data_IF_710073271063
#
_entry.id   IF_710073271063
#
_cell.length_a   1.000
_cell.length_b   1.000
_cell.length_c   1.000
_cell.angle_alpha   90.00
_cell.angle_beta   90.00
_cell.angle_gamma   90.00
#
_symmetry.space_group_name_H-M   'P 1'
#
loop_
_entity.id
_entity.type
_entity.pdbx_description
1 polymer ?
#
# COMPACT_ATOMS: atom_id res chain seq x y z
N UNK A 1 9.85 40.51 -4.72
CA UNK A 1 11.31 39.67 -3.62
C UNK A 1 11.02 38.48 -3.68
N UNK A 2 12.27 38.46 -4.74
CA UNK A 2 12.96 36.87 -4.80
C UNK A 2 13.18 36.09 -3.35
N UNK A 3 13.33 35.06 -3.05
CA UNK A 3 13.79 34.31 -2.66
C UNK A 3 13.80 32.79 -3.34
N UNK A 4 15.03 32.30 -3.96
CA UNK A 4 15.73 31.35 -4.29
C UNK A 4 16.15 30.26 -3.22
N UNK A 5 15.56 29.28 -3.10
CA UNK A 5 17.19 28.34 -2.08
C UNK A 5 16.66 27.29 -2.54
N UNK A 6 17.99 26.61 -3.29
CA UNK A 6 18.56 25.03 -2.95
C UNK A 6 17.60 24.15 -3.15
N UNK A 7 18.62 23.11 -4.41
CA UNK A 7 17.34 21.86 -4.88
C UNK A 7 18.64 20.96 -4.54
N UNK A 8 18.02 19.73 -4.42
CA UNK A 8 18.58 18.52 -4.90
C UNK A 8 17.87 17.81 -6.31
N UNK A 9 18.67 17.47 -7.19
CA UNK A 9 18.06 16.61 -8.28
C UNK A 9 18.09 15.21 -8.13
N UNK A 10 17.55 14.15 -7.57
CA UNK A 10 17.53 12.75 -7.75
C UNK A 10 16.80 12.10 -9.15
N UNK A 11 16.96 12.35 -9.93
CA UNK A 11 17.71 11.56 -11.18
C UNK A 11 16.57 10.40 -11.63
N UNK A 12 15.67 10.74 -11.95
CA UNK A 12 14.16 9.74 -12.39
C UNK A 12 13.72 10.99 -13.68
N UNK A 13 14.76 10.99 -15.09
CA UNK A 13 13.99 11.56 -15.77
C UNK A 13 12.30 10.62 -16.10
N UNK A 14 11.34 11.02 -15.66
CA UNK A 14 10.13 11.10 -16.25
C UNK A 14 9.93 12.14 -16.57
N UNK A 15 9.81 12.33 -18.33
CA UNK A 15 9.51 13.17 -19.19
C UNK A 15 7.54 13.39 -18.71
N UNK A 16 7.68 14.40 -17.55
CA UNK A 16 6.19 14.22 -17.69
C UNK A 16 6.14 15.75 -18.37
N UNK A 17 5.09 15.38 -19.78
CA UNK A 17 4.77 16.35 -20.29
C UNK A 17 3.72 17.53 -19.12
N UNK A 18 4.22 18.47 -19.04
CA UNK A 18 3.77 19.63 -18.42
C UNK A 18 2.67 20.85 -19.17
N UNK A 19 1.72 20.07 -19.41
CA UNK A 19 0.58 20.91 -20.08
C UNK A 19 0.05 21.72 -19.13
N UNK A 20 0.72 23.16 -19.15
CA UNK A 20 0.33 24.57 -18.03
C UNK A 20 -0.87 24.74 -18.76
N UNK A 21 -1.87 24.13 -17.40
CA UNK A 21 -2.99 25.07 -17.77
C UNK A 21 -3.67 25.50 -16.01
N UNK A 22 -3.91 26.51 -16.34
CA UNK A 22 -4.29 27.37 -14.76
C UNK A 22 -6.14 27.15 -15.14
N UNK A 23 -5.94 26.07 -14.24
CA UNK A 23 -8.07 25.63 -14.30
C UNK A 23 -7.75 24.63 -13.14
N UNK A 24 -9.17 24.66 -12.52
CA UNK A 24 -9.65 23.50 -11.05
C UNK A 24 -9.44 22.20 -12.47
N UNK A 25 -8.87 21.43 -12.41
CA UNK A 25 -9.36 20.32 -13.21
C UNK A 25 -9.64 19.39 -11.84
N UNK A 26 -11.37 19.52 -11.90
CA UNK A 26 -12.40 18.47 -11.78
C UNK A 26 -11.74 17.19 -12.50
N UNK A 27 -11.23 16.77 -11.99
CA UNK A 27 -10.92 14.67 -12.29
C UNK A 27 -12.35 14.62 -12.68
N UNK A 28 -12.72 13.94 -14.17
CA UNK A 28 -14.15 13.04 -14.32
C UNK A 28 -13.75 12.13 -13.51
N UNK A 29 -15.49 12.32 -12.85
CA UNK A 29 -15.45 10.97 -12.46
C UNK A 29 -15.36 9.69 -12.95
N UNK A 30 -14.48 8.72 -12.50
CA UNK A 30 -14.09 7.30 -12.61
C UNK A 30 -15.27 6.48 -13.38
N UNK A 31 -16.18 6.99 -12.44
CA UNK A 31 -18.09 5.84 -13.07
C UNK A 31 -18.46 6.86 -14.80
N UNK A 32 -18.12 7.52 -14.95
CA UNK A 32 -18.24 8.01 -16.49
C UNK A 32 -17.39 7.26 -17.65
N UNK A 33 -16.83 6.62 -17.07
CA UNK A 33 -15.73 5.89 -18.19
C UNK A 33 -17.15 4.50 -18.14
N UNK A 34 -17.56 4.16 -19.72
CA UNK A 34 -18.54 3.10 -19.50
C UNK A 34 -18.05 2.04 -19.22
N UNK A 35 -16.68 1.28 -19.03
CA UNK A 35 -16.25 -0.01 -18.95
C UNK A 35 -16.44 -0.02 -17.56
N UNK A 36 -15.91 1.08 -17.07
CA UNK A 36 -16.24 0.54 -15.13
C UNK A 36 -17.39 0.55 -14.52
N UNK A 37 -18.55 1.15 -15.32
CA UNK A 37 -19.88 1.46 -15.32
C UNK A 37 -20.48 0.08 -15.56
N UNK A 38 -20.02 -0.69 -16.26
CA UNK A 38 -19.93 -1.99 -17.08
C UNK A 38 -19.67 -3.07 -15.93
N UNK A 39 -18.68 -3.08 -15.90
CA UNK A 39 -17.75 -4.02 -14.25
C UNK A 39 -17.79 -3.55 -13.08
N UNK A 40 -18.73 -3.11 -12.77
CA UNK A 40 -18.84 -2.20 -10.96
C UNK A 40 -18.33 -3.47 -9.86
N UNK A 41 -18.45 -4.55 -10.10
CA UNK A 41 -17.37 -5.87 -9.14
C UNK A 41 -15.97 -6.16 -9.58
N UNK A 42 -15.40 -5.88 -10.64
CA UNK A 42 -14.00 -5.79 -10.64
C UNK A 42 -13.39 -4.27 -10.43
N UNK A 43 -14.21 -3.31 -10.67
CA UNK A 43 -13.57 -2.35 -9.98
C UNK A 43 -14.31 -1.48 -8.59
N UNK A 44 -14.53 -2.15 -7.31
CA UNK A 44 -15.22 -1.82 -6.25
C UNK A 44 -14.45 -0.63 -6.05
N UNK A 45 -14.52 -0.08 -4.52
CA UNK A 45 -14.50 0.93 -3.73
C UNK A 45 -13.18 0.42 -2.75
N UNK A 46 -13.49 -0.72 -2.14
CA UNK A 46 -12.30 -1.39 -1.22
C UNK A 46 -12.74 -2.32 -1.83
N UNK A 47 -11.26 -3.34 -1.73
CA UNK A 47 -11.01 -5.44 -1.65
C UNK A 47 -12.19 -5.41 -0.51
N UNK A 48 -12.71 -6.40 -0.97
CA UNK A 48 -13.82 -7.29 -0.11
C UNK A 48 -13.45 -8.36 1.00
N UNK A 49 -12.17 -8.95 0.06
CA UNK A 49 -12.04 -10.19 0.82
C UNK A 49 -10.82 -10.75 -0.31
N UNK A 50 -9.90 -11.99 1.06
CA UNK A 50 -9.08 -12.43 -0.08
C UNK A 50 -9.64 -12.94 -1.28
N UNK A 51 -9.18 -13.98 -2.31
CA UNK A 51 -9.51 -14.20 -3.70
C UNK A 51 -9.88 -15.73 -3.40
N UNK A 52 -10.89 -16.09 -3.92
CA UNK A 52 -11.41 -17.67 -4.12
C UNK A 52 -9.93 -18.75 -3.60
N UNK A 53 -10.47 -19.81 -3.41
CA UNK A 53 -8.97 -20.78 -3.77
C UNK A 53 -8.82 -20.99 -5.42
N UNK A 54 -7.62 -21.75 -5.94
CA UNK A 54 -7.44 -21.54 -7.15
C UNK A 54 -6.61 -22.59 -7.11
N UNK A 55 -6.58 -23.02 -8.40
CA UNK A 55 -5.74 -24.48 -8.74
C UNK A 55 -4.19 -23.71 -8.42
N UNK A 56 -3.83 -22.55 -8.82
CA UNK A 56 -2.34 -21.76 -8.62
C UNK A 56 -2.52 -20.77 -7.33
N UNK A 57 -1.80 -21.58 -6.19
CA UNK A 57 -1.36 -20.76 -5.84
C UNK A 57 -0.08 -19.66 -4.93
N UNK A 58 0.19 -18.82 -4.56
CA UNK A 58 1.36 -17.62 -4.76
C UNK A 58 2.89 -18.25 -3.24
N UNK A 59 3.14 -19.40 -3.70
CA UNK A 59 4.68 -20.14 -2.94
C UNK A 59 5.93 -19.15 -2.68
N UNK A 60 5.96 -19.19 -1.76
CA UNK A 60 7.42 -18.22 -1.04
C UNK A 60 9.02 -19.63 -1.43
N UNK A 61 9.34 -19.64 -2.56
CA UNK A 61 10.81 -20.13 -2.58
C UNK A 61 11.80 -19.53 -1.14
N UNK A 62 12.48 -20.60 -0.56
CA UNK A 62 13.24 -20.26 0.38
C UNK A 62 15.06 -20.83 -0.12
N UNK A 63 15.44 -20.46 -0.08
CA UNK A 63 17.00 -21.20 0.22
C UNK A 63 17.55 -22.08 0.77
N UNK A 64 17.78 -23.44 0.76
CA UNK A 64 18.10 -24.25 1.29
C UNK A 64 18.70 -23.95 3.16
N UNK A 65 19.54 -23.19 3.30
CA UNK A 65 20.18 -22.96 4.54
C UNK A 65 19.43 -21.62 4.87
N UNK A 66 18.94 -21.20 4.58
CA UNK A 66 18.32 -19.67 4.96
C UNK A 66 18.21 -19.79 6.39
N UNK A 67 18.48 -19.12 7.30
CA UNK A 67 18.29 -18.63 8.59
C UNK A 67 16.77 -17.59 8.99
N UNK A 68 15.56 -18.77 10.07
CA UNK A 68 14.97 -17.78 10.22
C UNK A 68 15.45 -16.90 10.89
N UNK A 69 14.63 -15.33 10.42
CA UNK A 69 15.02 -13.83 10.79
C UNK A 69 13.50 -13.91 11.59
N UNK A 70 13.52 -13.39 12.71
CA UNK A 70 12.93 -12.41 13.33
C UNK A 70 12.84 -11.04 14.27
N UNK A 71 12.52 -9.91 13.80
CA UNK A 71 12.61 -8.96 14.39
C UNK A 71 11.73 -8.25 15.16
N UNK A 72 12.01 -7.34 16.06
CA UNK A 72 10.93 -6.80 17.19
C UNK A 72 9.81 -5.82 16.36
N UNK A 73 8.80 -5.95 16.57
CA UNK A 73 8.39 -4.47 15.57
C UNK A 73 8.77 -3.34 16.05
N UNK A 74 8.81 -2.17 15.25
CA UNK A 74 9.08 -0.62 15.61
C UNK A 74 8.48 -0.59 16.81
N UNK A 75 9.01 0.64 17.35
CA UNK A 75 8.16 1.52 18.92
C UNK A 75 6.85 2.12 17.63
N UNK A 76 5.58 1.66 18.73
CA UNK A 76 4.39 3.07 18.24
C UNK A 76 3.51 3.32 18.71
N UNK A 77 2.40 3.82 18.17
CA UNK A 77 1.26 4.37 19.37
C UNK A 77 0.26 2.74 19.73
N UNK A 78 -0.13 2.76 20.57
CA UNK A 78 -0.96 1.16 20.27
C UNK A 78 -2.41 1.15 19.62
N UNK A 79 -3.05 2.31 20.00
CA UNK A 79 -4.23 3.16 19.13
C UNK A 79 -4.28 2.15 17.72
N UNK A 80 -3.20 2.95 16.78
CA UNK A 80 -3.01 2.68 15.51
C UNK A 80 -3.08 1.78 14.91
N UNK A 81 -1.89 0.77 15.76
CA UNK A 81 -1.99 -0.88 15.17
C UNK A 81 -3.00 -1.48 15.52
N UNK A 82 -3.78 -1.56 16.60
CA UNK A 82 -4.97 -2.27 16.55
C UNK A 82 -5.37 -1.95 15.82
N UNK A 83 -6.46 -0.90 15.63
CA UNK A 83 -7.35 -0.66 15.17
C UNK A 83 -7.04 -1.55 13.34
N UNK A 84 -6.10 -0.99 12.79
CA UNK A 84 -5.47 -1.82 11.26
C UNK A 84 -4.94 -2.98 11.24
N UNK A 85 -5.11 -3.79 12.61
CA UNK A 85 -4.69 -5.33 12.64
C UNK A 85 -6.42 -5.84 12.94
N UNK A 86 -7.28 -5.00 13.45
CA UNK A 86 -8.55 -5.48 13.09
C UNK A 86 -9.53 -5.33 12.17
N UNK A 87 -9.03 -4.47 11.47
CA UNK A 87 -9.96 -4.30 10.06
C UNK A 87 -9.16 -5.22 8.98
N UNK A 88 -7.72 -5.81 9.30
CA UNK A 88 -7.02 -6.78 8.26
C UNK A 88 -7.77 -8.09 8.57
N UNK A 89 -7.69 -8.44 9.81
CA UNK A 89 -8.45 -9.44 10.34
C UNK A 89 -10.07 -9.56 10.01
N UNK A 90 -10.79 -8.92 10.03
CA UNK A 90 -12.10 -8.79 9.42
C UNK A 90 -12.23 -9.15 8.53
N UNK A 91 -11.23 -8.99 7.21
CA UNK A 91 -11.62 -8.85 6.29
C UNK A 91 -10.82 -10.46 5.46
N UNK A 92 -10.15 -10.57 6.88
CA UNK A 92 -9.49 -12.13 5.91
C UNK A 92 -8.19 -11.80 5.47
N UNK A 93 -7.84 -10.86 5.21
CA UNK A 93 -6.60 -10.39 4.64
C UNK A 93 -4.95 -11.36 5.25
N UNK A 94 -5.43 -11.61 6.94
CA UNK A 94 -3.93 -11.84 7.79
C UNK A 94 -5.20 -12.35 8.33
N UNK A 95 -3.91 -13.60 9.37
CA UNK A 95 -4.89 -14.50 10.45
C UNK A 95 -3.66 -14.51 11.35
N UNK A 96 -3.51 -14.85 12.52
CA UNK A 96 -2.69 -15.36 13.27
C UNK A 96 -2.14 -16.33 13.34
N UNK A 97 -0.75 -16.22 13.19
CA UNK A 97 0.30 -17.64 13.42
C UNK A 97 0.99 -17.13 14.06
N UNK A 98 1.88 -18.51 14.28
CA UNK A 98 3.36 -19.10 15.14
C UNK A 98 4.30 -19.21 14.45
N UNK A 99 4.80 -18.70 13.49
CA UNK A 99 5.74 -18.74 12.83
C UNK A 99 7.06 -18.33 13.27
N UNK A 100 8.10 -18.89 13.04
CA UNK A 100 9.47 -18.66 13.20
C UNK A 100 9.89 -17.17 12.82
N UNK A 101 9.33 -16.47 11.82
CA UNK A 101 9.72 -15.88 10.74
C UNK A 101 9.06 -14.50 11.38
N UNK A 102 9.86 -13.48 11.66
CA UNK A 102 8.56 -11.92 12.24
C UNK A 102 9.15 -10.88 11.15
N UNK A 103 8.44 -10.69 10.15
CA UNK A 103 8.75 -8.97 10.28
C UNK A 103 8.33 -7.89 11.23
N UNK A 104 8.97 -6.71 10.93
CA UNK A 104 8.49 -5.46 11.90
C UNK A 104 7.53 -4.79 10.87
N UNK A 105 6.57 -4.32 11.40
CA UNK A 105 5.95 -3.23 10.68
C UNK A 105 6.65 -2.01 11.00
N UNK A 106 5.97 -1.32 9.99
CA UNK A 106 6.21 0.71 10.20
C UNK A 106 4.77 0.95 9.33
N UNK A 107 4.55 2.23 9.80
CA UNK A 107 3.64 2.70 9.46
C UNK A 107 3.98 4.19 8.88
N UNK A 108 3.31 4.36 7.44
CA UNK A 108 3.96 5.39 6.52
C UNK A 108 2.76 6.66 6.33
N UNK A 109 3.36 7.41 7.17
CA UNK A 109 1.47 8.98 6.34
C UNK A 109 2.01 8.93 4.81
N UNK A 110 1.22 9.33 3.96
CA UNK A 110 0.77 9.71 2.63
C UNK A 110 0.62 10.79 2.47
N UNK A 111 0.90 11.35 1.25
CA UNK A 111 0.07 13.02 1.18
C UNK A 111 -1.00 13.28 1.37
N UNK A 112 -2.01 12.25 1.24
CA UNK A 112 -3.32 12.85 1.39
C UNK A 112 -3.41 12.76 3.13
N UNK A 113 -2.79 12.67 3.87
CA UNK A 113 -3.07 12.22 5.62
C UNK A 113 -3.61 11.39 6.01
N UNK A 114 -3.74 10.23 5.22
CA UNK A 114 -3.58 8.61 5.26
C UNK A 114 -2.85 7.91 6.18
N UNK A 115 -2.77 7.31 6.73
CA UNK A 115 -1.61 6.23 7.29
C UNK A 115 -1.60 4.82 6.70
N UNK A 116 -0.87 4.25 6.60
CA UNK A 116 -0.52 3.05 5.70
C UNK A 116 0.84 2.04 6.40
N UNK A 117 -0.19 0.86 7.07
CA UNK A 117 0.88 -0.56 7.01
C UNK A 117 1.42 -0.83 5.93
N UNK A 118 2.73 -1.00 6.53
CA UNK A 118 3.79 -1.52 5.25
C UNK A 118 4.80 -2.15 6.49
N UNK A 119 5.16 -3.63 5.86
CA UNK A 119 5.95 -4.80 6.21
C UNK A 119 7.34 -4.80 5.77
N UNK A 120 8.28 -4.53 6.45
CA UNK A 120 9.71 -4.45 5.72
C UNK A 120 9.94 -5.78 5.37
N UNK A 121 10.17 -6.54 4.51
CA UNK A 121 10.85 -7.39 4.30
C UNK A 121 12.01 -7.87 3.86
N UNK A 122 12.96 -6.20 4.42
CA UNK A 122 14.27 -6.43 3.61
C UNK A 122 15.46 -7.55 4.48
#
# INVERSE_FOLDING_TARGET
MDEFSCGKKNGWDLSVVDYGFGGCVETPLIQSVPLVSEFPEVFPDNIPRVPPEREIDFGTDILPDTRHISISPYRMAPAELEEQLKDLLGKGFILPSVSPWGAPILFVRKKDGFIRMCIDYR
#
